data_IF_131679679044
#
_entry.id   IF_131679679044
#
_cell.length_a   1.000
_cell.length_b   1.000
_cell.length_c   1.000
_cell.angle_alpha   90.00
_cell.angle_beta   90.00
_cell.angle_gamma   90.00
#
_symmetry.space_group_name_H-M   'P 1'
#
loop_
_entity.id
_entity.type
_entity.pdbx_description
1 polymer ?
#
# COMPACT_ATOMS: atom_id res chain seq x y z
N UNK A 1 16.65 0.87 -10.91
CA UNK A 1 16.90 0.99 -9.48
C UNK A 1 15.75 1.75 -8.55
N UNK A 2 15.22 1.68 -7.56
CA UNK A 2 14.04 1.67 -6.98
C UNK A 2 14.10 3.30 -6.70
N UNK A 3 12.68 3.56 -6.57
CA UNK A 3 12.28 5.25 -6.33
C UNK A 3 11.58 5.25 -5.91
N UNK A 4 11.05 5.98 -4.43
CA UNK A 4 9.62 6.27 -3.85
C UNK A 4 9.48 8.38 -4.16
N UNK A 5 8.08 8.49 -4.99
CA UNK A 5 7.47 9.30 -4.85
C UNK A 5 6.46 9.79 -4.15
N UNK A 6 5.87 10.37 -3.08
CA UNK A 6 5.27 10.67 -2.07
C UNK A 6 3.96 11.79 -2.83
N UNK A 7 3.16 11.39 -3.19
CA UNK A 7 1.99 11.97 -3.54
C UNK A 7 1.05 13.32 -2.10
N UNK A 8 1.34 12.47 -1.21
CA UNK A 8 1.04 13.34 0.03
C UNK A 8 -0.12 12.22 0.67
N UNK A 9 -0.49 12.70 1.88
CA UNK A 9 -1.42 11.77 2.73
C UNK A 9 -0.76 10.01 2.44
N UNK A 10 -1.08 9.33 2.43
CA UNK A 10 -0.80 7.96 2.19
C UNK A 10 -0.29 7.31 0.80
N UNK A 11 -0.58 8.42 0.35
CA UNK A 11 -0.53 8.02 -1.50
C UNK A 11 1.06 8.00 -1.67
N UNK A 12 1.27 6.70 -1.92
CA UNK A 12 3.20 6.61 -2.73
C UNK A 12 2.94 6.04 -3.84
N UNK A 13 4.27 6.23 -5.38
CA UNK A 13 4.33 6.03 -6.27
C UNK A 13 5.81 4.87 -6.01
N UNK A 14 5.66 3.66 -5.70
CA UNK A 14 6.77 3.00 -5.41
C UNK A 14 7.39 2.38 -7.29
N UNK A 15 8.59 2.47 -7.54
CA UNK A 15 8.54 2.36 -9.09
C UNK A 15 10.13 1.47 -9.03
N UNK A 16 10.55 0.63 -10.26
CA UNK A 16 11.29 0.69 -10.32
C UNK A 16 11.58 -0.21 -11.46
N UNK A 17 12.89 0.77 -12.70
CA UNK A 17 12.69 1.07 -14.05
C UNK A 17 11.39 1.14 -14.48
N UNK A 18 10.75 0.76 -15.24
CA UNK A 18 9.88 1.37 -16.19
C UNK A 18 8.33 0.68 -15.30
N UNK A 19 8.50 0.11 -14.17
CA UNK A 19 7.55 -0.63 -13.49
C UNK A 19 6.70 0.51 -12.35
N UNK A 20 5.13 0.23 -12.11
CA UNK A 20 5.31 1.31 -11.02
C UNK A 20 4.15 1.08 -10.10
N UNK A 21 3.86 0.98 -9.23
CA UNK A 21 3.40 0.37 -8.08
C UNK A 21 2.59 1.58 -7.23
N UNK A 22 1.24 1.89 -7.27
CA UNK A 22 0.75 2.79 -6.51
C UNK A 22 0.13 2.52 -5.34
N UNK A 23 0.47 3.31 -4.13
CA UNK A 23 -0.52 2.57 -2.96
C UNK A 23 -1.33 3.90 -2.53
N UNK A 24 -2.45 3.35 -2.04
CA UNK A 24 -3.38 4.51 -1.32
C UNK A 24 -3.64 5.88 -2.10
N UNK A 25 -4.09 5.81 -3.60
CA UNK A 25 -4.17 7.36 -4.30
C UNK A 25 -4.93 7.76 -4.27
N UNK A 26 -4.77 8.52 -3.09
CA UNK A 26 -5.84 9.74 -2.95
C UNK A 26 -5.10 10.59 -3.26
N UNK A 27 -5.61 11.07 -4.58
CA UNK A 27 -4.55 12.55 -5.14
C UNK A 27 -5.61 13.85 -5.28
N UNK A 28 -4.95 14.48 -4.50
CA UNK A 28 -5.35 15.75 -4.04
C UNK A 28 -4.77 17.13 -4.98
N UNK A 29 -5.07 17.92 -5.08
CA UNK A 29 -4.47 19.11 -5.82
C UNK A 29 -2.90 19.30 -5.76
N UNK A 30 -2.69 18.83 -4.19
CA UNK A 30 -1.31 19.40 -3.96
C UNK A 30 -0.72 18.14 -4.22
N UNK A 31 -0.97 17.21 -4.82
CA UNK A 31 -0.13 16.17 -5.48
C UNK A 31 0.22 15.84 -7.14
N UNK A 32 -0.07 17.08 -7.27
CA UNK A 32 0.87 17.62 -8.63
C UNK A 32 -0.15 16.62 -10.08
N UNK A 33 -0.46 15.77 -9.60
CA UNK A 33 -1.32 15.07 -10.70
C UNK A 33 -2.56 14.09 -10.41
N UNK A 34 -3.55 13.59 -11.41
CA UNK A 34 -5.10 13.02 -11.55
C UNK A 34 -4.70 11.57 -11.39
N UNK A 35 -5.94 10.68 -11.81
CA UNK A 35 -6.00 9.57 -12.11
C UNK A 35 -5.79 9.63 -13.88
N UNK A 36 -5.90 10.53 -14.42
CA UNK A 36 -5.77 10.80 -15.78
C UNK A 36 -4.30 11.30 -16.49
N UNK A 37 -3.68 11.63 -15.35
CA UNK A 37 -2.45 12.02 -16.19
C UNK A 37 -1.09 11.37 -15.19
N UNK A 38 -1.11 10.85 -13.98
CA UNK A 38 -0.44 9.85 -12.94
C UNK A 38 0.50 8.95 -14.22
N UNK A 39 0.36 9.02 -15.42
CA UNK A 39 0.71 8.32 -15.90
C UNK A 39 0.86 6.44 -15.90
N UNK A 40 2.21 5.71 -16.64
CA UNK A 40 1.69 4.06 -16.19
C UNK A 40 1.69 3.90 -14.81
N UNK A 41 0.71 3.18 -14.56
CA UNK A 41 0.82 1.88 -13.61
C UNK A 41 0.50 0.55 -13.76
N UNK A 42 1.40 -0.10 -13.02
CA UNK A 42 1.33 -1.49 -13.17
C UNK A 42 0.19 -2.28 -11.96
N UNK A 43 0.41 -1.49 -11.04
CA UNK A 43 -0.14 -2.24 -9.72
C UNK A 43 -1.11 -0.87 -8.97
N UNK A 44 -1.95 -1.17 -8.23
CA UNK A 44 -2.72 -0.35 -7.30
C UNK A 44 -2.73 -0.94 -6.14
N UNK A 45 -2.40 -0.83 -5.14
CA UNK A 45 -2.46 -1.42 -3.62
C UNK A 45 -3.18 -0.59 -3.16
N UNK A 46 -4.19 -1.19 -2.51
CA UNK A 46 -5.30 -0.17 -1.18
C UNK A 46 -5.29 -1.06 0.14
N UNK A 47 -4.83 -0.34 0.78
CA UNK A 47 -4.66 -0.39 2.67
C UNK A 47 -5.84 -0.77 3.45
N UNK A 48 -7.36 -0.16 2.82
CA UNK A 48 -8.39 -0.77 3.60
C UNK A 48 -9.46 0.77 2.80
N UNK A 49 -10.94 0.75 3.49
CA UNK A 49 -11.43 1.02 1.98
C UNK A 49 -12.13 2.49 3.16
N UNK A 50 -11.22 3.04 3.53
CA UNK A 50 -11.47 4.77 4.07
C UNK A 50 -11.16 5.12 2.54
N UNK A 51 -12.07 6.64 2.30
CA UNK A 51 -11.96 7.62 0.90
C UNK A 51 -10.61 7.92 0.69
N UNK A 52 -9.94 8.38 1.81
CA UNK A 52 -8.59 9.18 2.02
C UNK A 52 -7.69 8.14 1.39
N UNK A 53 -7.82 6.52 1.44
CA UNK A 53 -6.54 5.46 1.14
C UNK A 53 -7.54 5.00 -0.29
N UNK A 54 -8.80 4.82 -0.74
CA UNK A 54 -9.04 4.40 -1.47
C UNK A 54 -8.89 5.61 -2.82
N UNK A 55 -9.53 6.86 -2.29
CA UNK A 55 -9.08 7.53 -3.64
C UNK A 55 -9.59 7.65 -4.96
N UNK A 56 -8.37 7.67 -6.04
CA UNK A 56 -8.76 7.25 -7.30
C UNK A 56 -8.51 5.95 -7.72
N UNK A 57 -8.52 4.77 -6.86
CA UNK A 57 -7.95 3.74 -7.13
C UNK A 57 -8.61 3.25 -8.44
N UNK A 58 -10.00 3.36 -8.57
CA UNK A 58 -10.40 2.49 -9.69
C UNK A 58 -9.96 3.03 -11.10
N UNK A 59 -10.48 4.84 -10.66
CA UNK A 59 -9.98 5.76 -12.03
C UNK A 59 -8.48 5.06 -12.74
N UNK A 60 -7.87 5.16 -11.54
CA UNK A 60 -6.10 4.83 -12.32
C UNK A 60 -6.40 3.23 -12.74
N UNK A 61 -6.66 2.65 -12.15
CA UNK A 61 -6.74 1.12 -12.48
C UNK A 61 -7.48 0.98 -13.93
N UNK A 62 -9.12 1.72 -14.09
CA UNK A 62 -9.77 1.66 -15.49
C UNK A 62 -8.59 2.24 -16.67
N UNK A 63 -8.23 3.63 -16.51
CA UNK A 63 -7.32 4.40 -16.79
C UNK A 63 -6.07 3.86 -17.73
N UNK A 64 -5.13 2.95 -16.95
CA UNK A 64 -4.17 2.54 -17.17
C UNK A 64 -4.18 1.14 -17.08
N UNK A 65 -4.83 -0.23 -17.04
CA UNK A 65 -5.01 -1.21 -16.84
C UNK A 65 -4.30 -1.92 -15.76
N UNK A 66 -4.04 -1.40 -14.88
CA UNK A 66 -3.20 -1.66 -13.61
C UNK A 66 -3.86 -2.68 -13.06
N UNK A 67 -3.55 -3.58 -12.34
CA UNK A 67 -4.27 -4.59 -11.47
C UNK A 67 -4.31 -3.77 -10.22
N UNK A 68 -5.47 -4.02 -9.42
CA UNK A 68 -5.98 -4.29 -8.00
C UNK A 68 -5.17 -5.40 -7.01
N UNK A 69 -4.96 -4.56 -5.79
CA UNK A 69 -4.28 -5.20 -4.62
C UNK A 69 -5.15 -4.93 -4.13
N UNK A 70 -5.57 -5.39 -2.66
CA UNK A 70 -6.40 -5.82 -1.57
C UNK A 70 -6.94 -6.74 -0.94
N UNK A 71 -7.97 -6.47 0.82
CA UNK A 71 -8.17 -7.80 0.99
C UNK A 71 -8.88 -7.83 0.36
N UNK A 72 -9.88 -9.23 0.41
CA UNK A 72 -10.76 -9.70 -0.18
C UNK A 72 -12.09 -8.95 0.18
N UNK A 73 -12.60 -8.48 1.03
CA UNK A 73 -13.30 -8.13 1.36
C UNK A 73 -13.73 -6.25 0.78
N UNK A 74 -12.27 -5.38 1.01
CA UNK A 74 -12.69 -4.36 0.21
C UNK A 74 -12.19 -4.86 -1.58
N UNK A 75 -11.23 -5.57 -1.75
CA UNK A 75 -11.56 -5.66 -3.41
C UNK A 75 -13.28 -6.52 -4.06
N UNK A 76 -14.06 -6.83 -2.92
CA UNK A 76 -15.49 -7.19 -3.36
C UNK A 76 -16.07 -5.66 -3.52
N UNK A 77 -15.96 -4.84 -2.36
CA UNK A 77 -16.42 -3.58 -2.51
C UNK A 77 -16.20 -2.53 -3.34
N UNK A 78 -14.69 -2.60 -4.31
CA UNK A 78 -14.24 -1.67 -4.97
C UNK A 78 -14.93 -2.41 -6.63
N UNK A 79 -15.11 -3.84 -6.41
CA UNK A 79 -15.48 -4.43 -7.71
C UNK A 79 -16.90 -4.28 -7.76
N UNK A 80 -18.19 -3.93 -6.89
CA UNK A 80 -19.13 -3.78 -6.48
C UNK A 80 -19.40 -2.07 -7.45
N UNK A 81 -17.98 -1.30 -6.89
CA UNK A 81 -18.22 0.28 -6.73
C UNK A 81 -17.69 0.30 -8.96
N UNK A 82 -17.91 -0.82 -9.40
CA UNK A 82 -16.99 -0.80 -10.92
C UNK A 82 -15.60 -1.34 -11.00
N UNK A 83 -14.96 -1.51 -10.36
CA UNK A 83 -13.45 -1.99 -10.66
C UNK A 83 -14.15 -3.69 -11.59
N UNK A 84 -13.26 -3.92 -12.11
CA UNK A 84 -13.32 -4.91 -13.50
C UNK A 84 -12.49 -6.14 -12.40
N UNK A 85 -13.01 -6.72 -12.65
CA UNK A 85 -12.86 -8.29 -11.79
C UNK A 85 -11.28 -8.69 -12.53
N UNK A 86 -11.59 -8.79 -13.35
CA UNK A 86 -9.83 -8.80 -14.31
C UNK A 86 -9.08 -8.68 -14.07
N UNK A 87 -9.16 -7.49 -13.07
CA UNK A 87 -7.51 -6.55 -12.92
C UNK A 87 -7.84 -6.68 -11.61
N UNK A 88 -8.36 -7.81 -10.81
CA UNK A 88 -8.44 -7.89 -9.34
C UNK A 88 -6.73 -8.95 -9.57
N UNK A 89 -5.98 -8.39 -8.60
CA UNK A 89 -4.71 -9.72 -7.82
C UNK A 89 -5.37 -10.91 -7.69
N UNK A 90 -5.03 -11.81 -7.76
CA UNK A 90 -5.56 -13.17 -7.57
C UNK A 90 -7.00 -13.44 -7.82
N UNK A 91 -7.43 -12.69 -8.88
CA UNK A 91 -8.90 -12.72 -8.97
C UNK A 91 -9.70 -12.15 -8.21
N UNK A 92 -9.55 -12.07 -6.73
CA UNK A 92 -10.55 -11.95 -6.02
C UNK A 92 -9.86 -10.77 -4.27
N UNK A 93 -8.70 -10.51 -4.64
CA UNK A 93 -7.71 -10.02 -4.04
C UNK A 93 -7.22 -11.17 -3.16
N UNK A 94 -6.38 -10.91 -1.99
CA UNK A 94 -5.67 -11.95 -1.17
C UNK A 94 -5.40 -11.30 0.40
N UNK A 95 -5.15 -12.23 0.96
CA UNK A 95 -5.33 -12.01 2.92
C UNK A 95 -3.73 -12.18 3.60
N UNK A 96 -3.95 -11.50 4.88
CA UNK A 96 -2.89 -10.79 5.44
C UNK A 96 -1.84 -12.83 5.73
N UNK A 97 -0.82 -12.62 5.60
CA UNK A 97 0.51 -13.07 5.43
C UNK A 97 0.51 -13.97 4.09
N UNK A 98 -0.44 -13.65 3.11
CA UNK A 98 -0.15 -13.70 1.75
C UNK A 98 0.80 -13.25 1.16
N UNK A 99 0.94 -13.84 -0.31
CA UNK A 99 1.78 -13.01 -1.47
C UNK A 99 1.32 -13.42 -2.53
N UNK A 100 1.61 -12.18 -2.97
CA UNK A 100 1.38 -12.14 -4.31
C UNK A 100 2.23 -11.34 -5.41
N UNK A 101 2.28 -11.90 -6.72
CA UNK A 101 3.37 -11.68 -7.54
C UNK A 101 2.79 -10.96 -8.97
N UNK A 102 3.37 -9.49 -9.04
CA UNK A 102 2.99 -9.27 -10.19
C UNK A 102 3.97 -8.27 -11.29
N UNK A 103 4.28 -7.37 -12.19
CA UNK A 103 5.03 -7.12 -12.71
C UNK A 103 6.56 -6.70 -12.64
N UNK A 104 6.80 -7.76 -11.94
CA UNK A 104 8.48 -8.27 -11.04
C UNK A 104 8.13 -7.74 -9.96
N UNK A 105 6.80 -7.40 -9.32
CA UNK A 105 7.08 -7.15 -7.87
C UNK A 105 6.44 -8.25 -7.35
N UNK A 106 6.84 -8.18 -5.71
CA UNK A 106 6.07 -9.47 -4.87
C UNK A 106 5.31 -8.23 -3.54
N UNK A 107 4.27 -8.48 -3.55
CA UNK A 107 3.16 -8.06 -2.14
C UNK A 107 2.70 -9.33 -1.03
N UNK A 108 3.57 -8.39 0.06
CA UNK A 108 3.01 -9.94 0.93
C UNK A 108 2.41 -8.63 1.91
N UNK A 109 1.09 -9.29 2.32
CA UNK A 109 -0.21 -8.63 3.21
C UNK A 109 0.33 -8.29 4.49
N UNK A 110 0.78 -7.59 5.34
CA UNK A 110 0.56 -7.39 7.21
C UNK A 110 -0.65 -6.97 7.42
N UNK A 111 -0.59 -7.30 8.81
CA UNK A 111 -1.88 -6.26 9.79
C UNK A 111 -1.42 -5.31 9.70
N UNK A 112 -2.97 -4.64 10.05
CA UNK A 112 -2.71 -2.78 10.34
C UNK A 112 -4.13 -3.44 11.67
N UNK A 113 -4.07 -2.58 12.38
CA UNK A 113 -4.60 -1.70 13.89
C UNK A 113 -5.88 -0.72 13.63
N UNK A 114 -6.61 -0.74 12.76
CA UNK A 114 -7.63 0.38 12.25
C UNK A 114 -8.77 0.12 11.68
N UNK A 115 -9.35 0.72 11.52
CA UNK A 115 -11.12 1.06 11.11
C UNK A 115 -10.91 0.26 9.85
N UNK A 116 -12.56 -0.32 9.80
CA UNK A 116 -12.52 -0.34 8.17
C UNK A 116 -13.95 -0.82 7.86
N UNK A 117 -14.92 -0.59 6.53
CA UNK A 117 -16.06 -1.43 6.59
C UNK A 117 -16.38 -2.32 5.82
N UNK A 118 -14.99 -2.77 5.11
CA UNK A 118 -15.26 -4.16 4.11
C UNK A 118 -14.20 -4.29 4.62
N UNK A 119 -13.61 -6.12 5.34
CA UNK A 119 -12.42 -6.29 5.47
C UNK A 119 -11.85 -5.76 6.24
N UNK A 120 -10.58 -6.12 6.74
CA UNK A 120 -9.84 -5.75 7.56
C UNK A 120 -8.60 -4.89 6.94
N UNK A 121 -8.29 -3.81 7.67
CA UNK A 121 -7.24 -2.73 7.30
C UNK A 121 -6.01 -3.59 7.52
N UNK A 122 -5.46 -3.39 6.33
CA UNK A 122 -3.89 -4.48 5.80
C UNK A 122 -2.85 -3.04 5.71
N UNK A 123 -1.28 -3.57 5.69
CA UNK A 123 -0.38 -3.28 4.93
C UNK A 123 0.43 -3.87 4.38
N UNK A 124 1.34 -3.55 3.54
CA UNK A 124 2.18 -3.86 2.67
C UNK A 124 3.84 -4.48 2.96
N UNK A 125 4.30 -5.25 2.66
CA UNK A 125 5.90 -5.24 2.25
C UNK A 125 6.03 -5.69 0.91
N UNK A 126 6.21 -4.94 0.54
CA UNK A 126 6.59 -4.95 -1.15
C UNK A 126 7.69 -4.74 -1.47
N UNK A 127 8.20 -6.46 -1.92
CA UNK A 127 9.37 -6.29 -2.76
C UNK A 127 9.48 -5.81 -3.80
N UNK A 128 10.81 -4.91 -4.36
CA UNK A 128 10.85 -4.63 -5.50
C UNK A 128 11.81 -5.41 -6.33
N UNK A 129 11.63 -5.36 -8.21
CA UNK A 129 12.39 -6.14 -8.67
C UNK A 129 14.08 -6.18 -8.53
N UNK A 130 14.68 -5.07 -8.35
CA UNK A 130 16.12 -4.71 -7.83
C UNK A 130 16.21 -5.28 -6.15
N UNK A 131 15.46 -6.17 -5.70
CA UNK A 131 15.62 -6.59 -4.58
C UNK A 131 15.33 -5.73 -3.20
N UNK A 132 14.43 -4.34 -3.12
CA UNK A 132 14.74 -3.97 -1.50
C UNK A 132 13.17 -3.73 -1.42
N UNK A 133 12.71 -4.06 -0.05
CA UNK A 133 11.46 -3.93 1.15
C UNK A 133 11.00 -2.69 1.38
N UNK A 134 9.71 -2.46 0.86
CA UNK A 134 9.47 -1.22 1.13
C UNK A 134 8.22 -1.79 2.05
N UNK A 135 7.89 -0.96 3.55
CA UNK A 135 6.92 -1.58 4.02
C UNK A 135 5.97 -0.35 4.16
N UNK A 136 4.92 -0.65 3.44
CA UNK A 136 3.57 0.73 4.09
C UNK A 136 3.21 0.13 5.13
N UNK A 137 2.53 0.73 6.15
CA UNK A 137 2.15 0.11 6.98
C UNK A 137 0.42 0.59 6.98
N UNK A 138 0.05 1.01 6.15
CA UNK A 138 -1.45 1.62 5.95
C UNK A 138 -1.84 2.83 7.48
N UNK A 139 -2.87 2.64 7.36
CA UNK A 139 -3.47 3.58 9.00
C UNK A 139 -3.24 2.20 9.84
N UNK A 140 -2.43 2.78 11.38
CA UNK A 140 -2.24 1.92 11.73
C UNK A 140 -2.14 2.26 13.53
N UNK A 141 -2.38 1.41 14.43
CA UNK A 141 -1.52 1.78 15.62
C UNK A 141 0.07 0.84 15.63
N UNK A 142 0.75 0.63 16.61
CA UNK A 142 2.14 0.21 17.15
C UNK A 142 1.52 -1.09 17.35
N UNK A 143 2.13 -2.17 17.16
CA UNK A 143 1.87 -3.57 17.13
C UNK A 143 2.48 -4.22 17.61
N UNK A 144 2.97 -5.38 18.43
CA UNK A 144 4.08 -6.60 18.18
C UNK A 144 4.47 -6.91 17.27
N UNK A 145 3.44 -7.62 16.53
CA UNK A 145 3.53 -8.09 15.19
C UNK A 145 5.11 -7.23 14.39
N UNK A 146 4.62 -6.19 14.36
CA UNK A 146 5.90 -5.61 13.26
C UNK A 146 7.28 -5.61 14.06
N UNK A 147 7.56 -6.68 14.52
CA UNK A 147 9.29 -7.15 14.95
C UNK A 147 8.70 -8.44 14.08
N UNK A 148 8.31 -9.22 14.03
CA UNK A 148 7.90 -10.31 13.29
C UNK A 148 8.14 -10.47 12.00
N UNK A 149 7.46 -9.02 11.51
CA UNK A 149 7.87 -8.23 9.40
C UNK A 149 9.20 -8.27 9.76
N UNK A 150 9.92 -7.32 10.51
CA UNK A 150 11.24 -6.63 10.72
C UNK A 150 11.95 -7.90 10.52
N UNK A 151 11.93 -8.91 10.88
CA UNK A 151 12.53 -10.71 11.29
C UNK A 151 12.24 -11.63 10.23
N UNK A 152 11.25 -11.22 9.68
CA UNK A 152 10.89 -12.24 8.40
C UNK A 152 11.58 -11.48 6.59
N UNK A 153 11.62 -10.42 6.48
CA UNK A 153 12.26 -9.41 5.71
C UNK A 153 12.77 -7.81 5.88
N UNK A 154 14.25 -7.93 5.24
CA UNK A 154 15.01 -6.74 5.67
C UNK A 154 14.53 -5.48 5.06
N UNK A 155 13.62 -4.89 5.93
CA UNK A 155 13.11 -3.91 5.51
C UNK A 155 13.70 -2.59 5.99
N UNK A 156 14.42 -2.01 4.23
CA UNK A 156 15.01 -1.10 3.44
C UNK A 156 14.60 0.22 4.17
N UNK A 157 12.92 0.32 3.65
CA UNK A 157 12.50 1.60 4.00
C UNK A 157 10.92 1.33 4.66
N UNK A 158 10.21 1.92 5.60
CA UNK A 158 9.03 1.85 6.04
C UNK A 158 8.43 3.44 6.18
N UNK A 159 6.88 3.22 5.62
CA UNK A 159 6.31 4.37 4.59
C UNK A 159 5.17 4.05 6.81
N UNK A 160 5.36 5.00 6.88
CA UNK A 160 4.61 4.81 8.47
C UNK A 160 4.07 5.90 9.05
N UNK A 161 2.70 6.26 9.23
CA UNK A 161 1.35 6.93 9.45
C UNK A 161 1.91 7.60 11.19
N UNK A 162 1.79 8.80 11.11
CA UNK A 162 2.54 9.42 12.36
C UNK A 162 1.68 10.75 12.90
N UNK A 163 0.10 10.59 12.70
CA UNK A 163 -1.03 11.43 12.88
C UNK A 163 -1.32 11.90 14.02
N UNK A 164 -1.41 11.39 15.24
CA UNK A 164 -1.69 11.12 16.26
C UNK A 164 -2.56 10.65 16.95
N UNK A 165 -4.22 11.02 16.43
CA UNK A 165 -5.21 10.83 16.86
C UNK A 165 -6.20 9.48 16.07
N UNK A 166 -5.83 9.22 14.89
CA UNK A 166 -6.58 8.03 14.18
C UNK A 166 -4.97 6.71 13.89
N UNK A 167 -4.05 7.03 14.30
CA UNK A 167 -2.67 6.40 13.42
C UNK A 167 -2.04 6.67 14.76
N UNK A 168 -0.30 6.13 14.81
CA UNK A 168 0.95 6.10 15.56
C UNK A 168 1.03 7.62 15.52
N UNK A 169 1.17 8.01 16.94
CA UNK A 169 2.31 9.47 16.81
C UNK A 169 3.60 8.94 16.22
N UNK A 170 4.15 10.33 16.69
CA UNK A 170 5.47 10.46 16.09
C UNK A 170 6.40 9.52 17.11
N UNK A 171 6.06 9.56 18.36
CA UNK A 171 6.68 8.49 19.47
C UNK A 171 6.64 6.95 19.20
N UNK A 172 5.40 6.54 18.97
CA UNK A 172 4.97 4.87 18.88
C UNK A 172 5.70 5.04 17.31
N UNK A 173 5.93 5.50 16.12
CA UNK A 173 6.59 5.49 14.86
C UNK A 173 7.52 5.37 14.90
N UNK A 174 8.77 5.95 15.93
CA UNK A 174 9.96 6.01 16.13
C UNK A 174 10.38 4.72 17.07
N UNK A 175 9.25 4.01 17.46
CA UNK A 175 9.87 2.23 18.06
C UNK A 175 8.90 1.42 17.43
N UNK A 176 7.86 2.21 16.19
CA UNK A 176 8.09 0.48 15.32
C UNK A 176 8.95 0.78 14.18
N UNK A 177 10.04 1.53 13.80
CA UNK A 177 11.09 1.68 13.20
C UNK A 177 12.16 0.41 13.71
N UNK A 178 12.07 0.83 14.93
CA UNK A 178 12.56 -0.39 16.30
C UNK A 178 11.79 -1.73 15.89
N UNK A 179 11.02 -1.96 15.89
CA UNK A 179 10.66 -3.73 15.81
C UNK A 179 11.11 -4.17 14.58
N UNK A 180 10.73 -3.18 13.37
CA UNK A 180 10.75 -3.06 12.13
C UNK A 180 12.49 -3.47 11.41
N UNK A 181 13.20 -3.42 12.53
CA UNK A 181 14.69 -3.15 11.99
C UNK A 181 14.53 -2.03 10.41
N UNK A 182 14.35 -1.24 10.02
CA UNK A 182 14.18 -0.45 9.02
C UNK A 182 14.85 0.79 9.06
N UNK A 183 15.73 0.28 8.09
CA UNK A 183 17.04 1.34 7.17
C UNK A 183 16.78 2.73 7.21
N UNK A 184 15.72 3.13 6.82
CA UNK A 184 15.19 4.30 6.29
C UNK A 184 13.61 4.36 7.12
N UNK A 185 13.12 5.53 7.18
CA UNK A 185 11.67 5.95 7.36
C UNK A 185 10.95 7.23 6.96
N UNK A 186 9.94 7.28 6.08
CA UNK A 186 9.62 8.58 5.95
C UNK A 186 7.66 8.70 6.29
#
# INVERSE_FOLDING_TARGET
MSQILWYGHSAFNISCDDKHVVVDPFLTPASGTTAETIGPVDVVLVTHDHADHVGDAVAICKNTGAMLGAIVGTAQKLEAAGMPSAQLLNYIGFNMGGTVAHAGFEFTMTQAYHSSESGSPAGYIIRTPDGKHIYHAGDTCIFAGMELWGRLYPIDVALLPMGGVFTMDARQAALACKLLGCKQVI
#
